data_IF_947197690915
#
_entry.id   IF_947197690915
#
_cell.length_a   1.000
_cell.length_b   1.000
_cell.length_c   1.000
_cell.angle_alpha   90.00
_cell.angle_beta   90.00
_cell.angle_gamma   90.00
#
_symmetry.space_group_name_H-M   'P 1'
#
loop_
_entity.id
_entity.type
_entity.pdbx_description
1 polymer ?
#
# COMPACT_ATOMS: atom_id res chain seq x y z
N UNK A 1 -19.50 2.38 -31.67
CA UNK A 1 -18.36 3.13 -31.29
C UNK A 1 -17.61 2.38 -30.31
N UNK A 2 -16.35 1.76 -30.52
CA UNK A 2 -16.05 0.60 -29.32
C UNK A 2 -14.24 2.11 -29.03
N UNK A 3 -14.97 2.62 -27.39
CA UNK A 3 -14.11 3.62 -26.48
C UNK A 3 -13.20 2.16 -26.09
N UNK A 4 -11.96 2.81 -26.92
CA UNK A 4 -10.96 1.85 -26.69
C UNK A 4 -10.40 2.20 -25.32
N UNK A 5 -10.66 1.06 -24.28
CA UNK A 5 -9.91 1.21 -22.87
C UNK A 5 -8.44 1.05 -22.63
N UNK A 6 -8.35 1.84 -21.84
CA UNK A 6 -6.36 1.40 -21.53
C UNK A 6 -6.46 0.31 -20.82
N UNK A 7 -5.74 -0.28 -21.60
CA UNK A 7 -4.55 -2.23 -20.39
C UNK A 7 -3.68 -1.22 -20.44
N UNK A 8 -3.24 -1.70 -19.02
CA UNK A 8 -1.71 -1.69 -18.55
C UNK A 8 -1.02 -2.73 -19.09
N UNK A 9 0.56 -1.51 -19.38
CA UNK A 9 1.72 -2.59 -20.19
C UNK A 9 2.04 -2.70 -19.01
N UNK A 10 2.96 -4.44 -18.98
CA UNK A 10 3.49 -4.90 -17.63
C UNK A 10 4.99 -3.82 -17.88
N UNK A 11 5.29 -3.11 -18.78
CA UNK A 11 7.17 -2.86 -18.52
C UNK A 11 6.45 -1.48 -17.89
N UNK A 12 5.59 -0.98 -17.59
CA UNK A 12 5.34 -0.14 -16.51
C UNK A 12 5.26 -0.19 -14.85
N UNK A 13 5.34 -1.73 -14.71
CA UNK A 13 5.79 -2.08 -13.78
C UNK A 13 6.99 -2.18 -12.55
N UNK A 14 6.50 -1.24 -11.90
CA UNK A 14 7.66 -0.97 -10.45
C UNK A 14 8.31 -2.18 -10.91
N UNK A 15 10.29 -1.50 -10.38
CA UNK A 15 11.25 -2.79 -10.44
C UNK A 15 11.22 -3.35 -9.16
N UNK A 16 11.42 -4.67 -8.57
CA UNK A 16 11.77 -5.58 -7.42
C UNK A 16 12.38 -4.56 -6.72
N UNK A 17 13.34 -3.68 -6.81
CA UNK A 17 14.15 -2.82 -6.02
C UNK A 17 13.49 -1.30 -5.66
N UNK A 18 12.50 -1.06 -6.24
CA UNK A 18 11.74 0.01 -6.26
C UNK A 18 10.48 -0.51 -5.10
N UNK A 19 10.05 -1.64 -5.30
CA UNK A 19 9.15 -2.65 -4.58
C UNK A 19 10.06 -2.36 -2.76
N UNK A 20 11.15 -2.97 -2.90
CA UNK A 20 11.58 -3.51 -1.80
C UNK A 20 11.64 -1.80 -1.03
N UNK A 21 12.24 -1.44 -1.69
CA UNK A 21 12.73 -0.01 -1.15
C UNK A 21 11.76 0.85 -0.64
N UNK A 22 10.24 0.80 -0.74
CA UNK A 22 8.99 0.56 -0.48
C UNK A 22 8.62 0.10 0.86
N UNK A 23 8.66 -1.16 0.54
CA UNK A 23 8.71 -2.08 2.26
C UNK A 23 9.55 -1.21 3.19
N UNK A 24 10.79 -1.23 2.94
CA UNK A 24 11.59 -0.49 4.31
C UNK A 24 11.14 1.11 4.29
N UNK A 25 11.13 1.77 3.29
CA UNK A 25 10.34 2.88 3.84
C UNK A 25 8.75 3.05 4.48
N UNK A 26 8.16 2.12 4.21
CA UNK A 26 6.69 2.28 4.70
C UNK A 26 7.21 0.91 6.44
N UNK A 27 8.50 0.25 6.71
CA UNK A 27 8.49 -0.05 7.67
C UNK A 27 9.25 1.08 8.43
N UNK A 28 9.88 1.87 8.23
CA UNK A 28 10.25 2.68 8.84
C UNK A 28 9.04 4.07 9.41
N UNK A 29 8.13 4.26 8.60
CA UNK A 29 7.16 4.50 9.16
C UNK A 29 6.05 3.74 9.83
N UNK A 30 6.08 2.86 9.91
CA UNK A 30 5.54 2.10 10.63
C UNK A 30 5.53 2.01 12.54
N UNK A 31 7.10 2.00 12.03
CA UNK A 31 8.05 2.32 13.42
C UNK A 31 7.96 3.39 14.03
N UNK A 32 7.93 4.73 13.28
CA UNK A 32 7.19 5.85 13.80
C UNK A 32 6.32 6.16 14.31
N UNK A 33 4.98 5.74 13.85
CA UNK A 33 4.19 5.32 13.79
C UNK A 33 3.65 4.76 15.16
N UNK A 34 4.36 3.54 15.26
CA UNK A 34 4.44 3.16 16.56
C UNK A 34 4.89 3.40 17.79
N UNK A 35 5.84 4.05 17.90
CA UNK A 35 6.47 5.24 18.65
C UNK A 35 5.68 6.06 19.41
N UNK A 36 5.28 7.14 18.39
CA UNK A 36 4.56 8.08 18.13
C UNK A 36 2.81 7.83 19.33
N UNK A 37 2.89 6.11 19.13
CA UNK A 37 1.56 5.38 19.74
C UNK A 37 1.63 5.33 21.34
N UNK A 38 2.89 5.15 21.45
CA UNK A 38 3.61 4.17 22.43
C UNK A 38 3.81 5.61 23.32
N UNK A 39 4.24 6.46 22.53
CA UNK A 39 4.65 8.18 23.58
C UNK A 39 3.31 8.45 24.09
N UNK A 40 2.27 8.56 22.94
CA UNK A 40 0.98 9.33 23.43
C UNK A 40 0.63 8.33 24.79
N UNK A 41 0.11 6.85 24.57
CA UNK A 41 0.00 5.62 25.46
C UNK A 41 0.84 6.34 26.74
N UNK A 42 1.96 6.99 26.89
CA UNK A 42 2.53 6.84 27.84
C UNK A 42 2.33 8.31 28.34
N UNK A 43 2.02 9.34 28.17
CA UNK A 43 1.83 10.98 28.23
C UNK A 43 0.06 10.47 29.23
N UNK A 44 -0.95 9.66 28.58
CA UNK A 44 -2.08 9.49 28.91
C UNK A 44 -2.30 8.58 30.37
N UNK A 45 -1.34 7.59 30.28
CA UNK A 45 -0.53 6.78 31.79
C UNK A 45 -0.16 8.21 32.77
N UNK A 46 0.61 9.05 32.35
CA UNK A 46 1.28 10.08 33.59
C UNK A 46 0.13 11.07 33.81
N UNK A 47 -0.85 11.46 32.77
CA UNK A 47 -2.19 12.04 33.07
C UNK A 47 -3.25 11.39 34.32
N UNK A 48 -2.86 10.14 34.57
CA UNK A 48 -3.59 9.46 35.51
C UNK A 48 -5.00 8.39 34.78
N UNK A 49 -4.14 8.15 33.61
CA UNK A 49 -5.26 6.93 32.98
C UNK A 49 -4.17 5.70 33.21
N UNK A 50 -4.15 5.62 34.69
CA UNK A 50 -2.75 4.54 34.69
C UNK A 50 -3.77 3.19 34.65
N UNK A 51 -5.13 2.79 34.39
CA UNK A 51 -5.81 1.46 33.85
C UNK A 51 -5.06 0.73 32.06
N UNK A 52 -4.64 1.98 31.61
CA UNK A 52 -3.59 1.82 30.22
C UNK A 52 -2.58 0.72 30.46
N UNK A 53 -1.98 1.84 31.56
CA UNK A 53 -0.31 0.69 31.87
C UNK A 53 -0.60 -1.10 32.60
N UNK A 54 -1.51 -1.01 33.27
CA UNK A 54 -2.07 -1.88 33.97
C UNK A 54 -2.80 -3.08 32.43
N UNK A 55 -3.29 -2.53 31.47
CA UNK A 55 -3.62 -3.42 30.45
C UNK A 55 -2.58 -3.51 29.24
N UNK A 56 -1.70 -2.58 29.42
CA UNK A 56 -0.82 -3.19 28.26
C UNK A 56 0.25 -3.85 28.74
N UNK A 57 0.70 -4.23 30.22
CA UNK A 57 1.50 -4.69 31.11
C UNK A 57 0.95 -6.22 30.81
N UNK A 58 -0.57 -6.71 31.02
CA UNK A 58 -1.10 -8.00 30.90
C UNK A 58 -1.08 -8.04 29.63
N UNK A 59 -0.56 -7.78 28.69
CA UNK A 59 -1.19 -7.84 27.18
C UNK A 59 0.15 -9.21 26.99
N UNK A 60 1.51 -9.28 27.42
CA UNK A 60 2.13 -9.93 26.42
C UNK A 60 2.58 -10.11 25.01
N UNK A 61 3.31 -10.95 24.79
CA UNK A 61 3.75 -10.71 23.35
C UNK A 61 3.15 -10.68 22.52
N UNK A 62 2.51 -11.85 22.73
CA UNK A 62 0.84 -12.22 21.55
C UNK A 62 -0.21 -11.02 21.31
N UNK A 63 -0.92 -10.54 22.21
CA UNK A 63 -1.40 -9.25 22.11
C UNK A 63 -0.80 -7.61 21.81
N UNK A 64 0.76 -7.34 21.85
CA UNK A 64 1.50 -6.81 21.47
C UNK A 64 1.83 -6.82 19.74
N UNK A 65 2.02 -7.96 19.10
CA UNK A 65 1.99 -8.69 17.54
C UNK A 65 0.44 -8.33 17.33
N UNK A 66 -0.96 -8.54 17.82
CA UNK A 66 -1.86 -8.32 17.25
C UNK A 66 -2.71 -7.19 17.26
N UNK A 67 -1.68 -5.98 18.33
CA UNK A 67 -1.96 -4.54 18.27
C UNK A 67 -0.94 -4.21 16.87
N UNK A 68 -0.24 -4.65 16.38
CA UNK A 68 0.92 -4.06 15.59
C UNK A 68 0.41 -4.82 14.32
N UNK A 69 -0.27 -5.42 13.84
CA UNK A 69 -0.73 -5.85 12.74
C UNK A 69 -2.09 -5.05 12.54
N UNK A 70 -3.35 -4.78 13.48
CA UNK A 70 -4.09 -3.80 13.24
C UNK A 70 -3.34 -2.41 13.07
N UNK A 71 -2.72 -2.28 13.40
CA UNK A 71 -2.38 -0.59 13.56
C UNK A 71 -1.53 -0.46 11.89
N UNK A 72 -1.02 -1.75 11.58
CA UNK A 72 -0.19 -1.84 10.38
C UNK A 72 -1.74 -2.27 9.10
N UNK A 73 -2.43 -2.63 9.61
CA UNK A 73 -3.65 -2.97 8.47
C UNK A 73 -4.68 -1.48 8.25
N UNK A 74 -4.59 -0.63 9.55
CA UNK A 74 -5.34 0.59 9.59
C UNK A 74 -4.12 1.81 8.66
N UNK A 75 -3.25 1.86 8.96
CA UNK A 75 -1.88 3.02 8.11
C UNK A 75 -2.15 2.28 6.37
N UNK A 76 -1.90 1.38 6.26
CA UNK A 76 -1.87 0.84 4.66
C UNK A 76 -3.93 0.90 4.07
N UNK A 77 -4.66 0.25 5.02
CA UNK A 77 -5.79 0.92 4.46
C UNK A 77 -6.73 2.72 4.27
N UNK A 78 -5.89 2.91 5.36
CA UNK A 78 -5.97 4.42 5.08
C UNK A 78 -5.76 5.13 3.78
N UNK A 79 -4.08 4.93 4.11
CA UNK A 79 -3.00 5.41 2.99
C UNK A 79 -3.27 4.83 1.40
N UNK A 80 -3.78 4.18 1.33
CA UNK A 80 -4.10 2.83 -0.21
C UNK A 80 -5.45 3.79 -0.66
N UNK A 81 -6.30 3.69 0.72
CA UNK A 81 -7.50 4.01 0.56
C UNK A 81 -7.73 5.24 -0.29
N UNK A 82 -7.12 6.32 0.61
CA UNK A 82 -7.45 7.28 0.08
C UNK A 82 -6.35 7.92 -1.14
N UNK A 83 -5.15 7.36 -1.28
CA UNK A 83 -4.20 7.87 -2.02
C UNK A 83 -3.57 7.25 -3.20
N UNK A 84 -4.24 5.79 -2.94
CA UNK A 84 -3.35 4.63 -3.69
C UNK A 84 -1.79 4.66 -3.53
N UNK A 85 -1.75 4.99 -2.42
CA UNK A 85 -0.28 5.24 -2.52
C UNK A 85 -0.16 4.93 -0.78
N UNK A 86 0.95 4.77 -0.21
CA UNK A 86 1.82 4.56 1.39
C UNK A 86 2.74 5.75 0.92
N UNK A 87 3.28 5.79 2.58
CA UNK A 87 4.54 7.07 2.36
C UNK A 87 5.51 6.02 1.74
N UNK A 88 5.83 5.15 1.62
CA UNK A 88 7.07 4.56 1.05
C UNK A 88 6.71 5.07 -0.55
N UNK A 89 5.63 4.54 -1.33
CA UNK A 89 5.20 4.94 -2.36
C UNK A 89 5.16 6.36 -3.21
N UNK A 90 4.90 7.23 -2.08
CA UNK A 90 4.53 8.67 -1.98
C UNK A 90 6.46 8.85 -2.37
N UNK A 91 7.14 8.53 -1.74
CA UNK A 91 9.01 8.89 -2.19
C UNK A 91 9.47 8.23 -3.27
N UNK A 92 9.17 6.83 -3.33
CA UNK A 92 9.58 6.21 -4.75
C UNK A 92 9.09 6.21 -5.98
N UNK A 93 7.83 7.64 -5.90
CA UNK A 93 7.19 7.82 -7.03
C UNK A 93 6.13 6.83 -7.97
N UNK A 94 5.86 5.98 -6.97
CA UNK A 94 4.76 4.56 -7.62
C UNK A 94 3.60 4.76 -6.63
N UNK A 95 2.71 3.64 -7.62
CA UNK A 95 1.28 4.29 -7.07
C UNK A 95 0.82 2.73 -8.05
N UNK A 96 -0.38 2.26 -6.54
CA UNK A 96 -1.33 1.25 -7.15
C UNK A 96 -2.49 1.82 -7.50
N UNK A 97 -2.68 0.68 -9.19
CA UNK A 97 -4.06 0.62 -9.51
C UNK A 97 -4.12 -0.16 -10.08
N UNK A 98 -5.43 -0.57 -10.91
CA UNK A 98 -6.05 -1.73 -11.70
C UNK A 98 -5.61 -2.06 -13.30
N UNK A 99 -6.28 -2.79 -13.45
CA UNK A 99 -6.02 -2.91 -15.15
C UNK A 99 -5.74 -1.95 -15.93
N UNK A 100 -6.60 -1.30 -15.69
CA UNK A 100 -6.98 0.07 -16.89
C UNK A 100 -5.98 1.53 -16.18
N UNK A 101 -4.91 1.04 -15.41
CA UNK A 101 -4.25 2.08 -14.75
C UNK A 101 -4.99 3.14 -14.00
N UNK A 102 -6.93 2.79 -13.76
CA UNK A 102 -7.22 3.49 -12.54
C UNK A 102 -6.75 3.76 -11.59
N UNK A 103 -7.74 4.39 -10.34
CA UNK A 103 -7.10 3.97 -8.69
C UNK A 103 -8.23 3.14 -8.32
N UNK A 104 -7.67 1.68 -7.91
CA UNK A 104 -8.65 1.08 -7.67
C UNK A 104 -9.73 1.08 -6.49
N UNK A 105 -11.09 0.30 -6.52
CA UNK A 105 -11.75 0.41 -5.64
C UNK A 105 -11.57 0.25 -4.12
N UNK A 106 -11.89 0.81 -3.25
CA UNK A 106 -12.07 0.48 -1.52
C UNK A 106 -12.03 -1.60 -1.57
N UNK A 107 -12.79 -1.74 -2.25
CA UNK A 107 -13.30 -3.27 -1.79
C UNK A 107 -11.96 -3.64 -2.32
N UNK A 108 -10.97 -3.51 -3.62
CA UNK A 108 -10.03 -4.13 -4.13
C UNK A 108 -8.64 -3.72 -2.69
N UNK A 109 -8.73 -2.17 -2.46
CA UNK A 109 -7.68 -2.01 -1.64
C UNK A 109 -7.66 -2.65 0.19
N UNK A 110 -9.33 -3.21 0.21
CA UNK A 110 -9.12 -3.58 1.85
C UNK A 110 -9.08 -5.49 1.43
N UNK A 111 -9.05 -5.84 0.39
CA UNK A 111 -8.86 -7.11 -0.01
C UNK A 111 -7.25 -7.57 -0.13
N UNK A 112 -6.60 -7.04 -1.21
CA UNK A 112 -5.26 -6.50 -1.11
C UNK A 112 -4.54 -6.24 0.41
N UNK A 113 -5.31 -5.33 1.57
CA UNK A 113 -4.67 -5.49 2.54
C UNK A 113 -4.89 -6.62 3.51
N UNK A 114 -5.91 -7.84 3.06
CA UNK A 114 -5.89 -8.75 3.80
C UNK A 114 -5.01 -9.72 3.40
N UNK A 115 -4.44 -9.82 2.70
CA UNK A 115 -3.39 -10.64 1.63
C UNK A 115 -2.30 -10.45 1.95
N UNK A 116 -1.88 -8.93 2.17
CA UNK A 116 -0.63 -9.24 2.97
C UNK A 116 -0.28 -9.82 4.21
N UNK A 117 -1.34 -10.05 4.66
CA UNK A 117 -1.13 -10.82 6.35
C UNK A 117 -1.10 -12.14 6.00
N UNK A 118 -0.74 -12.73 4.63
CA UNK A 118 -0.72 -14.33 3.96
C UNK A 118 0.65 -14.56 4.46
N UNK A 119 1.31 -15.75 4.60
CA UNK A 119 2.77 -15.71 5.51
C UNK A 119 3.20 -16.01 3.99
N UNK A 120 4.53 -15.19 4.23
CA UNK A 120 6.07 -15.24 2.95
C UNK A 120 5.35 -14.06 1.67
N UNK A 121 4.29 -13.86 1.92
CA UNK A 121 3.61 -12.53 0.54
C UNK A 121 4.98 -11.93 0.64
N UNK A 122 5.55 -11.51 1.52
CA UNK A 122 6.96 -10.65 1.28
C UNK A 122 7.91 -11.16 0.51
N UNK A 123 8.78 -12.32 0.60
CA UNK A 123 9.20 -13.46 -0.19
C UNK A 123 8.68 -13.38 -1.64
N UNK A 124 7.56 -13.27 -2.19
CA UNK A 124 6.92 -13.67 -3.52
C UNK A 124 7.62 -12.54 -4.54
N UNK A 125 7.79 -11.01 -3.87
CA UNK A 125 8.49 -10.23 -4.68
C UNK A 125 10.00 -10.22 -5.14
N UNK A 126 10.62 -11.79 -4.35
CA UNK A 126 12.19 -12.27 -5.07
C UNK A 126 12.03 -12.94 -6.06
N UNK A 127 10.63 -13.67 -6.32
CA UNK A 127 10.05 -14.42 -7.33
C UNK A 127 9.40 -13.65 -9.07
N UNK A 128 9.50 -12.44 -8.75
CA UNK A 128 8.50 -12.06 -9.31
C UNK A 128 8.26 -10.25 -9.55
N UNK A 129 7.93 -9.78 -10.65
CA UNK A 129 7.14 -8.11 -10.15
C UNK A 129 6.26 -8.06 -9.55
N UNK A 130 5.19 -9.09 -9.29
CA UNK A 130 4.00 -9.21 -8.49
C UNK A 130 3.75 -10.19 -7.29
N UNK A 131 3.17 -9.36 -6.34
CA UNK A 131 3.44 -10.47 -5.31
C UNK A 131 2.08 -10.72 -5.21
N UNK A 132 1.66 -11.96 -4.08
CA UNK A 132 0.54 -12.65 -4.25
C UNK A 132 -0.52 -11.62 -3.81
N UNK A 133 -0.34 -10.77 -2.79
CA UNK A 133 -1.60 -9.33 -2.37
C UNK A 133 -1.74 -8.48 -3.91
N UNK A 134 -1.07 -8.45 -4.70
CA UNK A 134 -1.46 -7.66 -5.69
C UNK A 134 -1.78 -9.02 -6.74
N UNK A 135 -1.67 -10.21 -7.34
CA UNK A 135 -2.24 -10.92 -8.36
C UNK A 135 -4.15 -11.53 -7.91
N UNK A 136 -4.00 -11.44 -5.92
CA UNK A 136 -5.43 -11.88 -5.81
C UNK A 136 -6.04 -10.93 -5.87
N UNK A 137 -5.99 -9.37 -5.73
CA UNK A 137 -6.59 -7.96 -6.00
C UNK A 137 -6.42 -7.80 -7.27
N UNK A 138 -6.06 -8.53 -8.25
CA UNK A 138 -5.81 -7.60 -9.30
C UNK A 138 -5.62 -6.16 -9.42
N UNK A 139 -4.26 -6.18 -9.07
CA UNK A 139 -3.69 -4.47 -8.50
C UNK A 139 -2.54 -4.70 -9.27
N UNK A 140 -1.76 -4.06 -9.73
CA UNK A 140 -0.53 -3.31 -9.91
C UNK A 140 0.25 -2.13 -9.54
N UNK A 141 1.74 -2.30 -9.38
CA UNK A 141 2.26 -0.88 -8.85
C UNK A 141 3.57 -0.33 -9.94
N UNK A 142 2.95 0.62 -10.41
CA UNK A 142 3.56 1.01 -11.12
C UNK A 142 4.14 2.35 -10.84
N UNK A 143 5.28 3.25 -11.68
CA UNK A 143 5.43 4.73 -11.68
C UNK A 143 4.73 4.98 -12.18
N UNK A 144 4.22 6.35 -11.10
CA UNK A 144 3.17 7.23 -11.42
C UNK A 144 3.39 8.00 -13.12
N UNK A 145 4.50 8.53 -12.99
CA UNK A 145 4.66 9.39 -14.19
C UNK A 145 4.88 9.15 -15.51
N UNK A 146 5.38 8.19 -15.35
CA UNK A 146 5.55 7.02 -16.65
C UNK A 146 4.31 6.70 -17.10
N UNK A 147 3.32 6.27 -15.98
CA UNK A 147 2.10 5.82 -16.65
C UNK A 147 1.02 7.07 -16.93
N UNK A 148 1.21 8.54 -16.25
CA UNK A 148 0.64 9.79 -16.53
C UNK A 148 1.12 9.79 -18.03
N UNK A 149 2.47 10.05 -18.75
CA UNK A 149 2.83 9.90 -19.73
C UNK A 149 1.91 8.81 -20.65
N UNK A 150 1.80 7.74 -20.51
CA UNK A 150 1.36 6.64 -21.08
C UNK A 150 -0.19 6.75 -21.79
N UNK A 151 -0.75 7.27 -20.61
CA UNK A 151 -2.42 7.49 -20.65
C UNK A 151 -2.52 8.67 -21.07
N UNK A 152 -1.33 9.61 -21.10
CA UNK A 152 -1.59 10.95 -22.16
C UNK A 152 -1.61 10.68 -23.82
N UNK A 153 0.12 9.57 -23.82
CA UNK A 153 -0.40 9.30 -25.64
C UNK A 153 -1.10 8.68 -26.19
N UNK A 154 -1.94 7.79 -25.24
CA UNK A 154 -2.82 6.65 -25.40
C UNK A 154 -4.46 7.43 -26.12
N UNK A 155 -4.53 8.93 -25.25
CA UNK A 155 -5.36 9.71 -25.49
C UNK A 155 -5.31 10.45 -26.64
N UNK A 156 -4.17 11.28 -27.18
CA UNK A 156 -3.66 11.74 -27.78
C UNK A 156 -4.08 11.01 -29.53
N UNK A 157 -3.22 9.65 -29.60
CA UNK A 157 -3.80 8.79 -30.11
C UNK A 157 -4.97 7.89 -30.61
N UNK A 158 -6.23 8.44 -29.77
CA UNK A 158 -7.38 8.15 -30.32
C UNK A 158 -7.94 9.21 -30.09
N UNK A 159 -7.73 10.46 -30.63
CA UNK A 159 -7.90 11.40 -30.95
C UNK A 159 -7.47 11.51 -32.58
N UNK A 160 -6.19 10.99 -32.89
CA UNK A 160 -5.97 11.28 -34.33
C UNK A 160 -6.82 10.23 -35.25
N UNK A 161 -6.94 8.99 -34.40
CA UNK A 161 -7.75 7.79 -35.41
C UNK A 161 -9.33 8.02 -35.71
N UNK A 162 -9.86 9.15 -35.07
CA UNK A 162 -11.23 9.17 -35.18
C UNK A 162 -11.20 10.73 -36.31
N UNK A 163 -10.43 11.05 -36.86
CA UNK A 163 -10.80 11.71 -38.11
C UNK A 163 -10.87 10.95 -39.06
#
# INVERSE_FOLDING_TARGET
MSQSTYILDDKLLASVGARFLNYIIDLFAFIILFVITALFLGILIGLGFTEIGVWMDNMGDFGWNVIALFISLIYYLVMEGLFSRSIGKFITGTIVVDENGQKPDFGTIFKRNLCRFIPFDAFTFLGGSRGWHDSISHTYVVNKKALDEEIKIFHEFNLIGNK
#
